data_IF_876698089530
#
_entry.id   IF_876698089530
#
_cell.length_a   1.000
_cell.length_b   1.000
_cell.length_c   1.000
_cell.angle_alpha   90.00
_cell.angle_beta   90.00
_cell.angle_gamma   90.00
#
_symmetry.space_group_name_H-M   'P 1'
#
loop_
_entity.id
_entity.type
_entity.pdbx_description
1 polymer ?
#
# COMPACT_ATOMS: atom_id res chain seq x y z
N UNK A 1 -7.51 13.01 -10.06
CA UNK A 1 -8.22 11.82 -11.23
C UNK A 1 -10.02 12.04 -9.97
N UNK A 2 -9.95 11.87 -8.86
CA UNK A 2 -11.59 11.75 -8.53
C UNK A 2 -12.25 13.19 -7.61
N UNK A 3 -11.66 13.78 -7.52
CA UNK A 3 -11.76 15.40 -7.02
C UNK A 3 -12.58 16.20 -8.65
N UNK A 4 -11.80 15.84 -9.52
CA UNK A 4 -12.15 16.37 -11.04
C UNK A 4 -13.28 16.00 -11.43
N UNK A 5 -13.84 14.60 -11.53
CA UNK A 5 -15.08 14.34 -12.07
C UNK A 5 -16.60 14.37 -11.03
N UNK A 6 -16.52 14.32 -9.37
CA UNK A 6 -17.37 13.59 -9.04
C UNK A 6 -17.87 15.40 -7.62
N UNK A 7 -17.03 16.38 -7.96
CA UNK A 7 -17.45 17.60 -7.22
C UNK A 7 -18.80 18.20 -7.85
N UNK A 8 -19.92 18.01 -7.47
CA UNK A 8 -21.01 19.23 -7.98
C UNK A 8 -20.73 20.66 -7.17
N UNK A 9 -20.62 21.24 -8.13
CA UNK A 9 -20.19 22.55 -7.69
C UNK A 9 -20.99 23.75 -6.55
N UNK A 10 -22.74 23.11 -5.81
CA UNK A 10 -23.20 23.76 -5.41
C UNK A 10 -23.54 23.13 -4.03
N UNK A 11 -22.68 21.91 -3.62
CA UNK A 11 -22.57 21.52 -2.31
C UNK A 11 -20.93 21.15 -2.05
N UNK A 12 -19.79 21.64 -2.37
CA UNK A 12 -18.57 21.13 -2.21
C UNK A 12 -17.99 20.77 -0.94
N UNK A 13 -18.37 21.22 0.21
CA UNK A 13 -18.20 20.31 1.33
C UNK A 13 -18.55 18.85 1.47
N UNK A 14 -19.90 18.85 1.20
CA UNK A 14 -20.43 17.81 1.35
C UNK A 14 -19.67 16.68 0.62
N UNK A 15 -19.66 16.64 -0.64
CA UNK A 15 -19.00 15.80 -1.94
C UNK A 15 -17.69 15.44 -1.29
N UNK A 16 -17.01 16.73 -0.47
CA UNK A 16 -15.92 16.49 0.16
C UNK A 16 -15.26 15.26 1.33
N UNK A 17 -16.46 15.21 2.39
CA UNK A 17 -16.81 14.45 3.57
C UNK A 17 -17.39 13.08 2.71
N UNK A 18 -18.15 12.85 2.06
CA UNK A 18 -18.77 11.41 1.27
C UNK A 18 -17.50 10.88 0.51
N UNK A 19 -16.53 11.33 0.00
CA UNK A 19 -15.36 11.36 -0.50
C UNK A 19 -14.48 10.71 0.22
N UNK A 20 -14.09 11.53 1.12
CA UNK A 20 -13.51 11.36 2.81
C UNK A 20 -13.89 9.93 2.92
N UNK A 21 -14.56 9.81 3.53
CA UNK A 21 -15.54 8.61 4.08
C UNK A 21 -15.41 7.29 3.52
N UNK A 22 -16.11 7.92 1.97
CA UNK A 22 -15.74 5.84 1.14
C UNK A 22 -14.40 5.37 1.24
N UNK A 23 -13.11 7.16 0.80
CA UNK A 23 -11.77 6.11 0.95
C UNK A 23 -11.07 5.98 2.04
N UNK A 24 -11.27 6.64 3.40
CA UNK A 24 -11.45 6.06 4.54
C UNK A 24 -11.87 4.50 4.77
N UNK A 25 -13.37 3.84 4.66
CA UNK A 25 -13.79 2.96 4.75
C UNK A 25 -13.31 1.73 3.44
N UNK A 26 -12.52 2.47 2.67
CA UNK A 26 -11.99 1.36 1.69
C UNK A 26 -10.97 0.92 2.26
N UNK A 27 -10.35 2.24 2.34
CA UNK A 27 -8.34 2.49 3.32
C UNK A 27 -8.39 1.69 4.48
N UNK A 28 -9.15 1.54 5.47
CA UNK A 28 -8.44 1.08 6.77
C UNK A 28 -8.66 -0.30 6.38
N UNK A 29 -10.06 -0.79 6.17
CA UNK A 29 -9.55 -2.49 5.51
C UNK A 29 -8.49 -2.80 4.39
N UNK A 30 -8.35 -2.00 3.74
CA UNK A 30 -6.95 -2.84 2.97
C UNK A 30 -5.78 -2.37 3.77
N UNK A 31 -5.32 -1.40 4.55
CA UNK A 31 -4.04 -1.29 4.95
C UNK A 31 -4.60 -2.33 6.08
N UNK A 32 -5.30 -2.48 7.16
CA UNK A 32 -5.48 -3.16 8.17
C UNK A 32 -4.95 -4.83 7.65
N UNK A 33 -5.68 -5.41 6.69
CA UNK A 33 -5.28 -6.95 5.86
C UNK A 33 -3.78 -6.82 5.48
N UNK A 34 -3.22 -5.47 4.68
CA UNK A 34 -1.64 -5.08 5.02
C UNK A 34 -0.69 -5.58 6.14
N UNK A 35 -1.34 -4.69 7.35
CA UNK A 35 -0.18 -5.02 8.42
C UNK A 35 -0.54 -5.95 8.83
N UNK A 36 -2.26 -6.71 8.70
CA UNK A 36 -2.48 -8.24 9.24
C UNK A 36 -1.23 -9.38 8.44
N UNK A 37 -1.43 -9.11 7.16
CA UNK A 37 -0.25 -9.68 6.43
C UNK A 37 0.74 -9.80 7.06
N UNK A 38 1.19 -8.54 7.32
CA UNK A 38 3.26 -8.00 7.57
C UNK A 38 3.21 -8.76 8.95
N UNK A 39 2.43 -8.42 9.78
CA UNK A 39 2.25 -9.08 11.11
C UNK A 39 3.00 -10.85 10.75
N UNK A 40 1.85 -11.18 10.47
CA UNK A 40 2.21 -12.87 10.26
C UNK A 40 3.26 -13.28 9.57
N UNK A 41 3.29 -12.26 8.55
CA UNK A 41 4.88 -12.74 7.83
C UNK A 41 6.19 -12.17 8.51
N UNK A 42 6.35 -11.80 9.55
CA UNK A 42 7.42 -11.70 10.79
C UNK A 42 7.03 -12.69 11.43
N UNK A 43 5.87 -13.11 11.40
CA UNK A 43 6.23 -14.47 12.53
C UNK A 43 6.64 -15.46 11.70
N UNK A 44 6.39 -15.36 10.18
CA UNK A 44 7.03 -16.72 9.39
C UNK A 44 8.78 -16.02 9.04
N UNK A 45 8.85 -15.05 9.21
CA UNK A 45 10.72 -15.09 8.82
C UNK A 45 11.34 -14.66 10.68
N UNK A 46 10.32 -15.03 11.41
CA UNK A 46 11.26 -15.20 12.62
C UNK A 46 12.32 -16.27 12.29
N UNK A 47 12.60 -17.16 11.24
CA UNK A 47 13.59 -18.03 11.06
C UNK A 47 14.78 -17.53 10.46
N UNK A 48 15.81 -17.61 10.84
CA UNK A 48 17.29 -16.44 10.32
C UNK A 48 17.14 -16.91 9.13
N UNK A 49 16.99 -18.26 8.59
CA UNK A 49 17.51 -19.35 7.31
C UNK A 49 16.32 -18.09 6.41
N UNK A 50 14.87 -18.00 7.15
CA UNK A 50 13.87 -17.65 6.07
C UNK A 50 14.68 -16.41 5.52
N UNK A 51 14.46 -15.76 6.85
CA UNK A 51 14.71 -13.88 7.14
C UNK A 51 15.81 -13.83 5.74
N UNK A 52 17.08 -14.57 5.76
CA UNK A 52 18.19 -14.18 5.04
C UNK A 52 17.83 -14.35 3.36
N UNK A 53 17.00 -15.89 2.94
CA UNK A 53 16.26 -15.59 1.96
C UNK A 53 15.77 -14.74 1.02
N UNK A 54 14.41 -14.23 2.02
CA UNK A 54 13.74 -13.14 1.79
C UNK A 54 14.75 -11.62 1.54
N UNK A 55 16.10 -11.22 2.55
CA UNK A 55 16.60 -10.43 1.94
C UNK A 55 17.01 -10.30 0.79
N UNK A 56 17.83 -11.30 0.56
CA UNK A 56 18.32 -11.50 -0.69
C UNK A 56 17.50 -11.63 -1.89
N UNK A 57 16.41 -12.15 -1.88
CA UNK A 57 14.93 -11.97 -2.62
C UNK A 57 14.93 -10.13 -2.98
N UNK A 58 14.41 -9.65 -1.93
CA UNK A 58 14.60 -8.18 -1.89
C UNK A 58 15.30 -7.67 -2.22
N UNK A 59 16.71 -8.07 -2.29
CA UNK A 59 17.80 -7.24 -2.61
C UNK A 59 17.75 -7.33 -4.00
N UNK A 60 17.58 -8.71 -4.56
CA UNK A 60 18.12 -9.08 -6.19
C UNK A 60 16.74 -7.97 -6.55
N UNK A 61 15.86 -7.90 -6.26
CA UNK A 61 14.21 -7.19 -7.21
C UNK A 61 14.36 -6.04 -7.35
N UNK A 62 15.11 -5.25 -6.18
CA UNK A 62 15.56 -3.84 -6.07
C UNK A 62 16.69 -3.49 -7.05
N UNK A 63 17.76 -4.42 -6.60
CA UNK A 63 19.05 -4.47 -7.87
C UNK A 63 18.21 -4.50 -9.32
N UNK A 64 17.34 -5.33 -9.71
CA UNK A 64 16.56 -5.59 -11.00
C UNK A 64 15.92 -4.60 -11.46
N UNK A 65 15.21 -3.86 -10.79
CA UNK A 65 14.78 -2.55 -10.89
C UNK A 65 15.74 -1.66 -10.84
N UNK A 66 16.56 -1.15 -10.71
CA UNK A 66 17.12 -0.25 -10.24
C UNK A 66 18.31 0.06 -11.69
N UNK A 67 18.72 -1.29 -12.36
CA UNK A 67 19.38 -1.43 -12.90
C UNK A 67 18.51 -0.89 -14.42
N UNK A 68 17.14 -1.06 -14.77
CA UNK A 68 16.57 -0.24 -15.89
C UNK A 68 16.78 0.84 -16.32
N UNK A 69 16.99 1.63 -14.84
CA UNK A 69 16.98 3.06 -14.17
C UNK A 69 18.16 3.51 -14.97
N UNK A 70 18.73 2.98 -14.28
CA UNK A 70 20.15 3.78 -14.25
C UNK A 70 20.39 3.23 -15.73
N UNK A 71 20.28 2.61 -17.15
CA UNK A 71 20.59 2.36 -18.28
C UNK A 71 19.63 3.48 -19.11
#
# INVERSE_FOLDING_TARGET
TAMAVYTNPDHPFVSVALISIAFTIVNLPSVSVWAGFGTALRGFLSDPMRLKWFNIGMGLLLAATLWPMLR
#
